data_IF_571675169806
#
_entry.id   IF_571675169806
#
_cell.length_a   1.000
_cell.length_b   1.000
_cell.length_c   1.000
_cell.angle_alpha   90.00
_cell.angle_beta   90.00
_cell.angle_gamma   90.00
#
_symmetry.space_group_name_H-M   'P 1'
#
loop_
_entity.id
_entity.type
_entity.pdbx_description
1 polymer ?
#
# COMPACT_ATOMS: atom_id res chain seq x y z
N UNK A 1 -31.96 -26.05 -8.05
CA UNK A 1 -30.84 -25.00 -8.40
C UNK A 1 -30.88 -24.07 -7.28
N UNK A 2 -29.36 -24.45 -6.82
CA UNK A 2 -28.76 -24.01 -5.44
C UNK A 2 -28.92 -22.26 -5.16
N UNK A 3 -29.37 -21.70 -4.00
CA UNK A 3 -30.02 -20.48 -3.87
C UNK A 3 -28.70 -19.47 -3.53
N UNK A 4 -27.96 -18.98 -4.28
CA UNK A 4 -27.06 -18.51 -4.68
C UNK A 4 -26.92 -17.21 -3.23
N UNK A 5 -28.04 -16.57 -3.08
CA UNK A 5 -27.96 -15.39 -2.55
C UNK A 5 -27.25 -16.40 -0.59
N UNK A 6 -27.56 -17.54 -0.64
CA UNK A 6 -27.51 -18.37 0.67
C UNK A 6 -25.54 -18.44 1.14
N UNK A 7 -25.22 -17.85 0.28
CA UNK A 7 -23.93 -17.39 0.54
C UNK A 7 -22.80 -16.51 0.82
N UNK A 8 -22.48 -16.46 2.17
CA UNK A 8 -21.80 -15.71 2.57
C UNK A 8 -20.31 -15.00 2.51
N UNK A 9 -19.66 -14.10 2.42
CA UNK A 9 -18.30 -13.81 2.01
C UNK A 9 -17.31 -14.98 2.85
N UNK A 10 -17.43 -15.40 3.85
CA UNK A 10 -17.08 -16.53 4.73
C UNK A 10 -16.97 -18.06 3.51
N UNK A 11 -17.37 -17.79 2.94
CA UNK A 11 -17.97 -19.07 2.16
C UNK A 11 -16.87 -19.46 0.97
N UNK A 12 -16.64 -17.78 0.92
CA UNK A 12 -14.92 -17.86 -0.44
C UNK A 12 -13.91 -18.05 -0.34
N UNK A 13 -13.62 -17.51 1.28
CA UNK A 13 -12.50 -17.78 2.19
C UNK A 13 -11.71 -19.27 1.94
N UNK A 14 -10.76 -19.76 1.03
CA UNK A 14 -9.77 -20.63 0.71
C UNK A 14 -9.40 -20.90 1.79
N UNK A 15 -8.72 -20.28 2.87
CA UNK A 15 -8.10 -20.41 3.78
C UNK A 15 -8.43 -19.92 5.12
N UNK A 16 -7.88 -20.52 5.82
CA UNK A 16 -7.87 -20.13 7.75
C UNK A 16 -7.34 -18.69 8.25
N UNK A 17 -7.35 -18.33 8.68
CA UNK A 17 -6.50 -16.84 9.24
C UNK A 17 -4.87 -17.90 10.20
N UNK A 18 -5.08 -18.86 10.33
CA UNK A 18 -4.02 -19.40 10.76
C UNK A 18 -3.15 -19.59 9.69
N UNK A 19 -3.58 -20.40 8.66
CA UNK A 19 -2.63 -20.62 7.48
C UNK A 19 -1.81 -19.30 6.80
N UNK A 20 -2.80 -18.33 6.80
CA UNK A 20 -2.49 -16.79 6.58
C UNK A 20 -1.14 -16.20 6.88
N UNK A 21 -1.66 -16.29 8.45
CA UNK A 21 -0.44 -15.43 9.39
C UNK A 21 0.87 -16.30 8.75
N UNK A 22 0.84 -17.67 9.13
CA UNK A 22 2.11 -18.54 8.59
C UNK A 22 2.67 -18.32 7.30
N UNK A 23 1.45 -17.77 6.34
CA UNK A 23 2.22 -17.37 5.13
C UNK A 23 3.84 -16.33 4.92
N UNK A 24 3.13 -15.40 6.05
CA UNK A 24 3.96 -14.29 6.47
C UNK A 24 5.29 -14.96 7.10
N UNK A 25 4.90 -15.65 8.61
CA UNK A 25 6.09 -15.87 9.29
C UNK A 25 7.33 -16.73 8.14
N UNK A 26 6.51 -17.50 7.42
CA UNK A 26 7.60 -18.11 6.45
C UNK A 26 8.12 -17.49 5.25
N UNK A 27 7.68 -16.26 5.04
CA UNK A 27 7.82 -15.63 3.85
C UNK A 27 8.94 -14.72 4.89
N UNK A 28 8.42 -14.11 5.29
CA UNK A 28 9.67 -13.37 6.66
C UNK A 28 10.77 -13.63 7.25
N UNK A 29 10.90 -15.18 7.23
CA UNK A 29 11.67 -16.04 7.80
C UNK A 29 13.01 -16.15 6.74
N UNK A 30 12.32 -16.14 5.23
CA UNK A 30 13.22 -16.18 4.24
C UNK A 30 14.08 -15.24 3.83
N UNK A 31 13.51 -13.71 4.38
CA UNK A 31 13.90 -12.27 3.67
C UNK A 31 14.46 -11.74 4.67
N UNK A 32 15.02 -12.11 5.55
CA UNK A 32 16.19 -12.13 7.19
C UNK A 32 17.36 -12.03 5.85
N UNK A 33 18.15 -10.88 6.13
CA UNK A 33 17.79 -9.58 6.71
C UNK A 33 17.12 -8.40 6.46
N UNK A 34 16.70 -8.86 4.53
CA UNK A 34 15.78 -7.85 3.92
C UNK A 34 14.83 -6.47 4.35
N UNK A 35 14.29 -7.31 5.79
CA UNK A 35 13.41 -6.22 6.51
C UNK A 35 14.40 -4.93 7.50
N UNK A 36 15.16 -4.92 7.45
CA UNK A 36 16.11 -3.83 8.22
C UNK A 36 16.45 -3.07 6.81
N UNK A 37 16.46 -3.11 5.63
CA UNK A 37 16.67 -2.35 4.74
C UNK A 37 15.78 -1.97 3.76
N UNK A 38 14.75 -2.26 3.93
CA UNK A 38 13.13 -1.75 3.45
C UNK A 38 12.82 -1.27 4.46
N UNK A 39 12.96 -1.28 5.79
CA UNK A 39 12.30 -0.04 6.27
C UNK A 39 13.28 1.14 6.66
N UNK A 40 14.76 1.06 6.67
CA UNK A 40 15.41 2.14 5.94
C UNK A 40 15.62 3.01 5.02
N UNK A 41 14.44 2.10 3.97
CA UNK A 41 14.19 2.79 2.60
C UNK A 41 13.26 3.32 2.75
N UNK A 42 12.15 2.52 3.60
CA UNK A 42 10.88 3.25 3.89
C UNK A 42 11.29 4.71 4.56
N UNK A 43 12.46 5.13 5.79
CA UNK A 43 12.90 6.28 6.39
C UNK A 43 13.21 7.23 5.31
N UNK A 44 14.32 6.81 4.79
CA UNK A 44 14.39 7.42 3.65
C UNK A 44 13.60 8.40 2.93
N UNK A 45 12.61 7.45 2.10
CA UNK A 45 11.76 8.01 1.37
C UNK A 45 11.23 9.26 2.01
N UNK A 46 10.19 9.06 3.16
CA UNK A 46 10.06 10.01 4.41
C UNK A 46 10.90 11.55 4.21
N UNK A 47 12.17 11.10 5.04
CA UNK A 47 13.61 12.25 4.89
C UNK A 47 13.78 12.68 3.34
N UNK A 48 13.46 11.81 2.45
CA UNK A 48 14.13 12.78 0.59
C UNK A 48 12.86 13.65 0.38
N UNK A 49 11.49 13.31 0.87
CA UNK A 49 10.09 13.98 0.57
C UNK A 49 10.04 15.07 1.32
N UNK A 50 11.08 15.14 2.71
CA UNK A 50 11.01 16.16 3.49
C UNK A 50 11.59 17.43 3.22
N UNK A 51 12.80 17.00 2.38
CA UNK A 51 13.85 17.92 2.47
C UNK A 51 14.47 18.49 1.30
N UNK A 52 14.47 17.85 0.32
CA UNK A 52 14.58 17.84 -1.25
C UNK A 52 13.70 16.95 -1.92
N UNK A 53 12.41 17.53 -2.42
CA UNK A 53 11.19 17.03 -2.74
C UNK A 53 11.83 16.69 -4.45
N UNK A 54 12.30 17.60 -5.26
CA UNK A 54 11.88 17.77 -7.00
C UNK A 54 13.34 17.13 -7.19
N UNK A 55 14.46 17.01 -6.48
CA UNK A 55 16.02 16.29 -6.59
C UNK A 55 15.50 14.52 -6.47
N UNK A 56 14.95 14.37 -5.59
CA UNK A 56 14.86 12.83 -5.43
C UNK A 56 13.51 12.60 -6.00
N UNK A 57 12.62 13.12 -6.07
CA UNK A 57 11.41 12.40 -7.12
C UNK A 57 11.34 11.37 -8.07
N UNK A 58 12.35 11.34 -8.92
CA UNK A 58 12.70 10.42 -9.67
C UNK A 58 12.93 9.27 -8.91
N UNK A 59 14.26 9.31 -8.01
CA UNK A 59 14.80 8.02 -7.10
C UNK A 59 13.56 7.73 -6.50
N UNK A 60 12.38 8.30 -5.23
CA UNK A 60 11.47 7.66 -4.45
C UNK A 60 10.56 6.39 -5.35
N UNK A 61 10.57 7.15 -6.84
CA UNK A 61 9.28 6.35 -7.88
C UNK A 61 10.22 5.17 -8.43
N UNK A 62 11.66 5.03 -8.65
CA UNK A 62 12.25 3.94 -9.22
C UNK A 62 12.30 3.11 -7.89
N UNK A 63 12.50 3.51 -6.87
CA UNK A 63 12.66 2.70 -5.54
C UNK A 63 11.20 1.89 -4.98
N UNK A 64 10.03 2.61 -4.89
CA UNK A 64 8.61 2.51 -5.08
C UNK A 64 8.66 1.36 -6.31
N UNK A 65 8.46 1.90 -7.43
CA UNK A 65 8.49 0.47 -8.45
C UNK A 65 9.41 -0.76 -8.32
N UNK A 66 10.41 -0.58 -7.90
CA UNK A 66 10.94 -2.02 -8.01
C UNK A 66 10.44 -2.86 -6.01
N UNK A 67 10.26 -2.02 -5.29
CA UNK A 67 9.52 -2.84 -4.55
C UNK A 67 8.35 -3.22 -5.10
N UNK A 68 7.69 -2.75 -5.51
CA UNK A 68 5.87 -2.95 -6.24
C UNK A 68 6.34 -4.32 -7.48
N UNK A 69 7.31 -3.68 -8.07
CA UNK A 69 7.51 -5.40 -8.78
C UNK A 69 7.47 -6.57 -7.88
N UNK A 70 8.93 -6.34 -6.45
CA UNK A 70 9.05 -7.01 -6.00
C UNK A 70 8.44 -8.11 -4.66
N UNK A 71 7.17 -7.18 -4.50
CA UNK A 71 6.28 -7.48 -3.35
C UNK A 71 5.01 -8.49 -4.20
N UNK A 72 5.02 -8.01 -5.63
CA UNK A 72 4.13 -8.74 -6.26
C UNK A 72 4.51 -10.15 -6.67
N UNK A 73 5.74 -10.32 -6.87
CA UNK A 73 6.73 -11.20 -7.42
C UNK A 73 6.65 -12.24 -6.18
N UNK A 74 7.20 -11.79 -4.77
CA UNK A 74 7.78 -12.76 -4.42
C UNK A 74 6.76 -12.86 -3.04
N UNK A 75 5.92 -12.36 -3.05
CA UNK A 75 4.61 -12.09 -2.03
C UNK A 75 3.26 -13.21 -2.88
N UNK A 76 2.47 -12.12 -3.83
CA UNK A 76 1.43 -12.84 -4.22
C UNK A 76 1.64 -13.81 -5.07
N UNK A 77 2.32 -13.73 -6.23
CA UNK A 77 2.54 -14.41 -7.07
C UNK A 77 3.47 -15.67 -6.26
N UNK A 78 4.07 -15.81 -5.83
CA UNK A 78 5.40 -17.33 -5.60
C UNK A 78 4.67 -17.39 -3.92
N UNK A 79 4.15 -17.00 -3.22
CA UNK A 79 3.30 -17.65 -2.08
C UNK A 79 2.12 -17.45 -1.81
N UNK A 80 1.43 -16.43 -2.04
CA UNK A 80 -0.42 -16.22 -1.54
C UNK A 80 -0.82 -17.15 -2.79
N UNK A 81 -0.33 -16.46 -4.04
CA UNK A 81 -1.33 -17.57 -5.65
C UNK A 81 -1.22 -18.99 -4.74
N UNK A 82 -0.50 -19.70 -4.02
CA UNK A 82 -0.01 -21.01 -3.52
C UNK A 82 -1.79 -21.16 -2.31
N UNK A 83 -2.23 -20.61 -2.05
CA UNK A 83 -3.27 -20.54 -0.53
C UNK A 83 -4.89 -19.77 -1.22
N UNK A 84 -4.03 -19.13 -1.86
CA UNK A 84 -5.33 -18.08 -3.00
C UNK A 84 -5.39 -18.07 -4.31
N UNK A 85 -5.48 -18.78 -5.50
CA UNK A 85 -6.16 -18.81 -6.70
C UNK A 85 -5.98 -17.38 -7.16
N UNK A 86 -7.07 -16.52 -6.83
CA UNK A 86 -6.91 -14.93 -7.42
C UNK A 86 -5.87 -14.84 -6.94
N UNK A 87 -4.76 -14.44 -6.13
CA UNK A 87 -3.89 -13.56 -6.31
C UNK A 87 -3.05 -13.93 -7.23
N UNK A 88 -3.40 -14.88 -7.76
CA UNK A 88 -2.53 -14.82 -9.32
C UNK A 88 -2.93 -14.06 -10.33
N UNK A 89 -4.40 -13.70 -10.47
CA UNK A 89 -5.06 -12.95 -11.11
C UNK A 89 -4.61 -11.73 -10.63
N UNK A 90 -4.13 -10.71 -9.50
CA UNK A 90 -4.11 -9.83 -8.90
C UNK A 90 -2.72 -9.61 -8.78
N UNK A 91 -1.63 -10.39 -8.70
CA UNK A 91 -0.13 -9.90 -9.15
C UNK A 91 0.08 -9.44 -10.28
N UNK A 92 -0.41 -9.54 -11.67
CA UNK A 92 0.00 -8.93 -12.24
C UNK A 92 -0.13 -6.96 -12.09
N UNK A 93 -1.67 -6.57 -11.28
CA UNK A 93 -1.52 -5.66 -10.86
C UNK A 93 -0.34 -4.84 -10.38
N UNK A 94 0.32 -5.37 -9.33
CA UNK A 94 1.55 -4.68 -8.40
C UNK A 94 2.65 -4.86 -9.92
N UNK A 95 2.60 -5.52 -10.61
CA UNK A 95 3.94 -5.23 -12.07
C UNK A 95 3.20 -3.91 -12.53
N UNK A 96 1.97 -3.65 -13.10
CA UNK A 96 1.19 -2.79 -13.44
C UNK A 96 1.48 -1.33 -13.10
N UNK A 97 1.47 -1.04 -11.68
CA UNK A 97 1.92 -0.32 -10.87
C UNK A 97 3.39 -0.16 -10.57
N UNK A 98 4.01 -1.12 -10.72
CA UNK A 98 5.63 -0.44 -10.81
C UNK A 98 6.07 0.07 -12.16
N UNK A 99 5.52 -0.74 -13.36
CA UNK A 99 5.48 -0.18 -14.73
C UNK A 99 5.33 0.93 -14.48
N UNK A 100 4.13 1.57 -14.46
CA UNK A 100 3.79 3.11 -13.96
C UNK A 100 4.60 3.88 -13.17
N UNK A 101 5.22 3.80 -11.59
CA UNK A 101 5.92 4.10 -11.30
C UNK A 101 7.77 4.22 -11.71
N UNK A 102 7.78 3.46 -12.48
CA UNK A 102 9.00 3.74 -13.32
C UNK A 102 9.09 4.38 -14.28
N UNK A 103 7.71 4.17 -15.16
CA UNK A 103 7.80 5.28 -16.29
C UNK A 103 7.70 6.99 -15.62
N UNK A 104 6.91 6.77 -14.37
CA UNK A 104 7.14 8.44 -13.46
C UNK A 104 8.04 8.40 -13.02
N UNK A 105 9.31 7.85 -12.85
CA UNK A 105 10.67 7.75 -12.38
C UNK A 105 11.78 8.32 -14.23
N UNK A 106 11.17 7.99 -15.49
CA UNK A 106 11.74 7.98 -16.50
C UNK A 106 11.37 9.04 -16.95
N UNK A 107 10.26 10.02 -17.18
CA UNK A 107 9.41 10.84 -17.91
C UNK A 107 8.91 12.31 -16.70
N UNK A 108 9.89 12.26 -15.68
CA UNK A 108 9.89 13.16 -14.37
C UNK A 108 8.19 13.26 -14.13
N UNK A 109 7.46 12.38 -14.00
CA UNK A 109 5.88 12.30 -14.06
C UNK A 109 5.61 12.40 -12.74
N UNK A 110 6.05 13.04 -11.66
CA UNK A 110 6.17 12.88 -10.12
C UNK A 110 6.91 13.87 -9.68
N UNK A 111 6.26 14.62 -9.38
CA UNK A 111 7.00 15.90 -8.18
C UNK A 111 6.20 15.85 -6.98
N UNK A 112 7.45 16.59 -5.86
CA UNK A 112 6.95 16.65 -4.80
C UNK A 112 6.64 17.74 -4.04
N UNK A 113 5.90 18.26 -3.37
CA UNK A 113 5.12 19.89 -3.04
C UNK A 113 5.39 19.37 -1.81
N UNK A 114 5.82 20.11 -0.66
CA UNK A 114 6.20 20.25 0.61
C UNK A 114 5.05 21.44 1.40
N UNK A 115 4.07 22.11 0.60
CA UNK A 115 3.41 22.92 0.84
C UNK A 115 1.58 22.75 1.01
N UNK A 116 1.44 21.01 0.21
CA UNK A 116 0.19 20.75 -0.49
C UNK A 116 -0.68 20.70 1.19
N UNK A 117 -1.60 21.12 0.69
CA UNK A 117 -2.83 21.50 1.88
C UNK A 117 -2.94 19.67 1.93
N UNK A 118 -3.15 19.23 3.49
CA UNK A 118 -3.55 18.16 3.70
C UNK A 118 -2.52 17.09 3.52
N UNK A 119 -0.96 17.69 3.21
CA UNK A 119 0.73 16.86 2.89
C UNK A 119 0.58 16.17 4.52
N UNK A 120 0.44 16.74 5.72
CA UNK A 120 0.57 16.05 6.83
C UNK A 120 -0.22 14.47 6.95
N UNK A 121 -1.55 14.34 6.29
CA UNK A 121 -2.49 12.99 6.00
C UNK A 121 -1.08 11.99 5.47
N UNK A 122 -0.73 12.79 4.61
CA UNK A 122 0.55 11.59 3.59
C UNK A 122 1.59 11.35 4.47
N UNK A 123 2.07 12.19 5.13
CA UNK A 123 2.89 11.49 6.22
C UNK A 123 2.70 10.69 7.43
N UNK A 124 1.31 10.81 7.48
CA UNK A 124 1.09 10.15 8.72
C UNK A 124 0.86 8.77 8.06
N UNK A 125 0.07 8.67 7.08
CA UNK A 125 -0.08 7.25 6.02
C UNK A 125 1.26 6.93 6.09
N UNK A 126 2.20 6.96 5.28
CA UNK A 126 3.28 6.73 4.98
C UNK A 126 3.73 6.30 6.23
N UNK A 127 4.10 7.00 7.38
CA UNK A 127 4.63 6.80 8.82
C UNK A 127 3.99 5.47 9.18
N UNK A 128 2.66 5.46 9.58
CA UNK A 128 1.87 4.47 9.60
C UNK A 128 2.56 2.71 9.14
N UNK A 129 2.36 3.20 7.44
CA UNK A 129 2.63 2.08 7.00
C UNK A 129 4.00 1.50 7.34
N UNK A 130 4.82 2.07 7.57
CA UNK A 130 6.38 1.34 7.70
C UNK A 130 6.45 1.54 9.20
N UNK A 131 6.01 2.09 10.02
CA UNK A 131 6.15 1.64 11.57
C UNK A 131 5.11 1.74 12.28
N UNK A 132 3.71 1.66 11.98
CA UNK A 132 2.33 0.88 12.27
C UNK A 132 1.90 0.00 12.22
N UNK A 133 1.92 -0.59 10.82
CA UNK A 133 1.56 -1.74 10.10
C UNK A 133 2.36 -2.88 10.92
N UNK A 134 3.86 -2.75 10.71
CA UNK A 134 4.68 -4.16 11.64
C UNK A 134 4.45 -4.44 12.73
N UNK A 135 3.65 -3.12 13.74
CA UNK A 135 3.49 -3.48 15.22
C UNK A 135 2.04 -3.63 15.49
N UNK A 136 1.12 -3.76 14.32
CA UNK A 136 -0.08 -4.45 14.38
C UNK A 136 -0.21 -6.05 14.73
N UNK A 137 1.33 -6.67 14.42
CA UNK A 137 0.86 -8.26 14.79
C UNK A 137 1.12 -8.46 16.28
N UNK A 138 2.24 -7.81 16.82
CA UNK A 138 2.14 -7.77 18.24
C UNK A 138 1.08 -7.39 19.27
N UNK A 139 0.79 -6.10 18.71
CA UNK A 139 -0.34 -5.63 19.44
C UNK A 139 -1.73 -6.38 19.27
N UNK A 140 -2.05 -7.36 18.71
CA UNK A 140 -3.00 -8.36 18.27
C UNK A 140 -2.62 -9.68 18.79
N UNK A 141 -1.31 -9.83 19.49
CA UNK A 141 -0.92 -10.93 20.45
C UNK A 141 -0.10 -11.87 19.42
N UNK A 142 0.07 -11.85 18.12
CA UNK A 142 0.80 -12.51 17.11
C UNK A 142 2.36 -12.26 17.38
N UNK A 143 3.30 -13.21 17.11
CA UNK A 143 4.75 -12.84 16.80
C UNK A 143 5.35 -11.81 15.66
N UNK A 144 6.24 -11.39 16.18
CA UNK A 144 6.82 -10.29 15.17
C UNK A 144 7.19 -10.98 13.68
N UNK A 145 7.47 -12.27 14.13
CA UNK A 145 7.47 -13.06 12.36
C UNK A 145 6.62 -12.79 11.52
N UNK A 146 5.15 -12.95 12.22
CA UNK A 146 3.71 -12.63 11.38
C UNK A 146 3.74 -10.93 11.03
N UNK A 147 4.39 -10.21 10.87
CA UNK A 147 4.57 -8.80 11.27
C UNK A 147 3.99 -8.38 9.71
N UNK A 148 3.31 -7.66 9.21
CA UNK A 148 3.20 -7.12 7.89
C UNK A 148 4.32 -5.69 7.52
N UNK A 149 5.87 -5.65 6.94
CA UNK A 149 6.19 -5.28 6.73
C UNK A 149 6.47 -4.31 5.55
N UNK A 150 7.08 -2.91 5.41
CA UNK A 150 7.12 -2.58 3.64
C UNK A 150 7.85 -3.00 3.73
N UNK A 151 7.73 -2.60 1.99
CA UNK A 151 8.66 -3.07 0.85
C UNK A 151 8.60 -5.10 0.75
N UNK A 152 8.09 -5.80 1.43
CA UNK A 152 8.12 -7.01 1.82
C UNK A 152 6.48 -6.93 1.75
N UNK A 153 5.63 -6.58 2.59
CA UNK A 153 4.08 -7.37 2.32
C UNK A 153 3.43 -6.28 1.92
N UNK A 154 2.07 -6.86 1.09
CA UNK A 154 1.54 -6.23 0.55
C UNK A 154 0.50 -5.00 0.85
N UNK A 155 0.07 -4.91 1.94
CA UNK A 155 -1.04 -4.05 2.68
C UNK A 155 0.07 -2.69 2.95
N UNK A 156 1.16 -2.37 3.70
CA UNK A 156 2.01 -1.59 4.00
C UNK A 156 2.55 -0.80 2.76
N UNK A 157 2.97 -1.75 1.70
CA UNK A 157 3.18 -1.12 0.64
C UNK A 157 2.19 -0.52 -0.16
N UNK A 158 0.91 -0.71 -0.58
CA UNK A 158 -0.56 -0.09 -1.19
C UNK A 158 -0.59 1.06 -0.04
N UNK A 159 -0.60 1.07 1.42
CA UNK A 159 -1.09 2.17 2.26
C UNK A 159 0.13 3.07 1.91
N UNK A 160 1.41 3.00 2.14
CA UNK A 160 2.86 3.85 1.85
C UNK A 160 2.78 4.46 0.33
N UNK A 161 2.33 3.76 -0.33
CA UNK A 161 2.09 4.51 -2.18
C UNK A 161 1.06 5.95 -1.52
N UNK A 162 -0.53 5.16 -1.47
CA UNK A 162 -1.59 6.32 -1.24
C UNK A 162 -0.46 7.29 -0.05
N UNK A 163 -0.32 7.11 0.64
CA UNK A 163 0.71 8.56 1.57
C UNK A 163 1.73 9.18 0.74
N UNK A 164 2.67 8.34 0.24
CA UNK A 164 3.25 9.36 -0.65
C UNK A 164 2.18 10.12 -2.00
N UNK A 165 1.89 9.03 -2.66
CA UNK A 165 0.32 10.31 -3.46
C UNK A 165 -0.34 11.16 -3.03
N UNK A 166 -0.46 11.52 -2.08
CA UNK A 166 -1.17 12.63 -1.15
C UNK A 166 0.49 13.76 -1.64
N UNK A 167 1.37 13.18 -1.10
CA UNK A 167 2.43 14.48 -0.86
C UNK A 167 3.30 14.66 -2.63
N UNK A 168 2.86 13.90 -3.19
CA UNK A 168 3.34 14.30 -5.10
C UNK A 168 2.33 15.34 -5.88
N UNK A 169 2.69 15.38 -6.70
CA UNK A 169 2.02 16.39 -8.13
C UNK A 169 2.32 15.40 -9.23
N UNK A 170 1.78 15.59 -10.27
CA UNK A 170 2.08 14.99 -11.18
C UNK A 170 1.39 14.50 -12.45
N UNK A 171 1.25 14.45 -13.91
CA UNK A 171 0.38 13.74 -14.77
C UNK A 171 -0.26 12.37 -14.48
N UNK A 172 1.12 11.80 -13.83
CA UNK A 172 0.81 9.87 -14.03
C UNK A 172 -0.16 9.83 -12.39
N UNK A 173 -0.10 10.95 -11.59
CA UNK A 173 -0.38 10.92 -10.31
C UNK A 173 -2.20 10.11 -10.32
N UNK A 174 -3.30 10.40 -11.14
CA UNK A 174 -4.77 9.57 -10.92
C UNK A 174 -4.00 8.48 -10.97
N UNK A 175 -3.11 7.72 -11.95
CA UNK A 175 -2.91 6.53 -12.54
C UNK A 175 -2.47 5.61 -11.72
N UNK A 176 -1.57 6.07 -10.83
CA UNK A 176 -1.26 5.25 -9.68
C UNK A 176 -2.09 4.76 -8.45
N UNK A 177 -3.32 5.54 -8.49
CA UNK A 177 -4.45 5.30 -7.36
C UNK A 177 -5.28 4.26 -7.56
N UNK A 178 -5.34 3.76 -8.50
CA UNK A 178 -6.39 2.81 -8.75
C UNK A 178 -6.11 1.06 -8.14
N UNK A 179 -4.75 1.01 -8.47
CA UNK A 179 -4.08 -0.60 -7.90
C UNK A 179 -4.08 -0.47 -6.49
N UNK A 180 -3.57 0.57 -5.78
CA UNK A 180 -3.18 0.69 -4.27
C UNK A 180 -4.56 0.40 -3.40
N UNK A 181 -5.56 1.52 -4.23
CA UNK A 181 -6.67 1.43 -3.46
C UNK A 181 -7.42 0.40 -4.04
N UNK A 182 -7.17 -0.43 -4.53
CA UNK A 182 -8.08 -1.69 -4.99
C UNK A 182 -8.35 -2.81 -4.45
N UNK A 183 -6.20 -2.84 -4.28
CA UNK A 183 -5.89 -3.70 -3.66
C UNK A 183 -6.23 -3.30 -1.88
N UNK A 184 -5.71 -2.45 -0.76
CA UNK A 184 -6.38 -2.19 -0.02
C UNK A 184 -8.15 -2.02 0.25
N UNK A 185 -8.58 -1.94 -0.77
CA UNK A 185 -9.93 -2.49 -0.26
C UNK A 185 -10.01 -4.46 -0.09
N UNK A 186 -9.79 -4.73 -1.01
CA UNK A 186 -9.59 -6.52 -1.21
C UNK A 186 -9.22 -7.25 -0.26
N UNK A 187 -7.90 -6.08 -0.18
CA UNK A 187 -6.94 -6.73 1.41
C UNK A 187 -8.15 -6.35 2.71
N UNK A 188 -8.57 -5.35 3.11
CA UNK A 188 -9.73 -5.25 3.89
C UNK A 188 -10.51 -6.06 4.12
N UNK A 189 -11.37 -6.01 2.95
CA UNK A 189 -12.74 -7.20 2.73
C UNK A 189 -12.04 -8.84 3.15
N UNK A 190 -10.77 -8.91 3.01
CA UNK A 190 -10.28 -10.47 3.26
C UNK A 190 -9.76 -10.65 5.06
N UNK A 191 -9.58 -9.41 4.88
CA UNK A 191 -9.45 -9.60 6.85
C UNK A 191 -10.59 -8.95 7.44
N UNK A 192 -11.46 -8.48 7.14
CA UNK A 192 -12.79 -8.21 7.56
C UNK A 192 -13.77 -9.54 7.42
N UNK A 193 -13.13 -10.79 6.78
CA UNK A 193 -13.82 -11.82 6.43
C UNK A 193 -13.33 -12.44 7.46
N UNK A 194 -12.34 -13.14 7.34
CA UNK A 194 -11.26 -13.38 8.81
C UNK A 194 -11.48 -13.07 10.00
N UNK A 195 -12.19 -12.37 10.14
CA UNK A 195 -12.45 -11.54 11.59
C UNK A 195 -11.09 -11.18 12.00
N UNK A 196 -10.50 -10.59 11.63
CA UNK A 196 -8.81 -9.58 11.86
C UNK A 196 -9.46 -8.59 12.25
N UNK A 197 -9.14 -7.93 13.16
CA UNK A 197 -9.15 -7.17 13.75
C UNK A 197 -8.47 -5.80 13.04
N UNK A 198 -7.02 -6.22 12.62
CA UNK A 198 -6.60 -4.65 12.18
C UNK A 198 -7.45 -4.90 10.17
N UNK A 199 -8.29 -5.17 10.11
CA UNK A 199 -8.91 -5.06 8.78
C UNK A 199 -9.60 -3.42 8.57
N UNK A 200 -9.29 -2.60 9.45
CA UNK A 200 -9.82 -1.46 9.49
C UNK A 200 -8.31 -0.61 8.54
N UNK A 201 -7.13 -1.04 9.34
CA UNK A 201 -6.00 -0.32 8.54
C UNK A 201 -6.13 -0.05 6.98
N UNK A 202 -6.43 -1.22 6.05
CA UNK A 202 -6.58 -0.75 4.52
C UNK A 202 -7.87 0.15 4.65
N UNK A 203 -8.99 0.13 4.86
CA UNK A 203 -10.23 1.06 4.67
C UNK A 203 -9.60 2.59 5.43
N UNK A 204 -9.17 2.67 6.69
CA UNK A 204 -8.67 3.61 6.96
C UNK A 204 -7.84 4.36 6.03
N UNK A 205 -6.94 3.97 5.27
CA UNK A 205 -5.62 4.54 4.03
C UNK A 205 -6.46 5.20 3.20
N UNK A 206 -7.42 4.25 2.23
CA UNK A 206 -8.35 4.59 1.58
C UNK A 206 -9.25 5.83 1.75
N UNK A 207 -10.13 5.46 2.92
CA UNK A 207 -11.01 6.66 3.87
C UNK A 207 -10.20 8.12 3.71
N UNK A 208 -9.14 7.84 4.76
CA UNK A 208 -8.33 9.05 4.85
C UNK A 208 -7.61 10.03 3.25
N UNK A 209 -7.13 8.61 2.44
CA UNK A 209 -6.79 9.14 0.54
C UNK A 209 -7.84 9.95 0.31
N UNK A 210 -9.13 9.26 0.15
CA UNK A 210 -10.19 10.02 -0.62
C UNK A 210 -10.51 11.46 0.74
N UNK A 211 -10.53 11.72 1.56
CA UNK A 211 -11.02 12.54 2.04
C UNK A 211 -10.00 13.42 2.10
N UNK A 212 -8.45 13.55 2.16
CA UNK A 212 -7.54 14.62 1.61
C UNK A 212 -7.35 14.98 -0.19
N UNK A 213 -7.71 13.58 -0.86
CA UNK A 213 -8.15 14.19 -2.00
C UNK A 213 -9.35 15.38 -2.58
N UNK A 214 -10.57 15.08 -1.82
CA UNK A 214 -11.64 15.67 -1.80
C UNK A 214 -11.20 17.02 -1.32
N UNK A 215 -10.64 17.11 -0.15
CA UNK A 215 -10.80 18.55 0.36
C UNK A 215 -9.42 19.08 -0.66
N UNK A 216 -8.50 18.92 -1.24
CA UNK A 216 -7.79 19.58 -2.25
C UNK A 216 -8.55 20.10 -3.19
N UNK A 217 -9.04 18.94 -3.92
CA UNK A 217 -10.25 19.59 -4.57
C UNK A 217 -10.96 20.97 -4.58
N UNK A 218 -12.06 20.93 -3.42
CA UNK A 218 -12.45 21.55 -2.72
C UNK A 218 -11.92 23.14 -2.73
N UNK A 219 -10.37 23.02 -1.88
CA UNK A 219 -9.65 24.17 -1.55
C UNK A 219 -9.62 24.76 -3.13
N UNK A 220 -8.84 24.22 -4.27
CA UNK A 220 -8.31 24.93 -5.27
C UNK A 220 -9.75 25.20 -6.07
N UNK A 221 -10.73 24.71 -5.69
CA UNK A 221 -11.94 25.93 -6.34
C UNK A 221 -12.37 26.59 -5.59
N UNK A 222 -12.38 26.49 -4.41
CA UNK A 222 -12.70 27.82 -3.74
C UNK A 222 -11.69 29.36 -4.19
N UNK A 223 -10.87 29.23 -4.41
CA UNK A 223 -9.28 29.70 -4.85
C UNK A 223 -9.30 30.78 -6.10
N UNK A 224 -10.42 30.11 -6.81
CA UNK A 224 -10.81 30.94 -8.44
C UNK A 224 -11.17 32.51 -7.93
N UNK A 225 -11.04 33.36 -8.46
CA UNK A 225 -11.58 34.71 -8.33
C UNK A 225 -12.78 34.63 -8.89
N UNK A 226 -14.07 34.77 -8.26
CA UNK A 226 -15.21 35.19 -8.90
C UNK A 226 -15.00 35.98 -9.81
N UNK A 227 -15.24 35.77 -11.15
CA UNK A 227 -15.55 36.79 -12.33
C UNK A 227 -16.55 37.65 -13.03
#
# INVERSE_FOLDING_TARGET
MSEWWTYRAEDFLLFSPRVYWRMFELHNATLWPLHVVTLATGLLIILLIAWRPETWARWIALILAILWIFVGWSFLWSRYATINWAAAYIAPGFFVEGALLLASSLLDGLAFDRRRPAGWIGYLILGFAIAGQPLLAPLQGRGWAASEVFGIAPDPMAIATLGVVLLARGRLLPWLLPIPVLWCLMSGMTLATMGEPQAWAPYGAVALTAMAWIWTIIRQRGSLPAA
#
